data_IF_153474347673
#
_entry.id   IF_153474347673
#
_cell.length_a   1.000
_cell.length_b   1.000
_cell.length_c   1.000
_cell.angle_alpha   90.00
_cell.angle_beta   90.00
_cell.angle_gamma   90.00
#
_symmetry.space_group_name_H-M   'P 1'
#
loop_
_entity.id
_entity.type
_entity.pdbx_description
1 polymer ?
#
# COMPACT_ATOMS: atom_id res chain seq x y z
N UNK A 1 1.90 -4.54 -10.57
CA UNK A 1 0.90 -4.55 -11.06
C UNK A 1 -0.49 -4.80 -10.23
N UNK A 2 -0.56 -5.08 -9.33
CA UNK A 2 -1.64 -5.71 -8.12
C UNK A 2 -2.44 -4.33 -7.51
N UNK A 3 -1.91 -3.12 -7.45
CA UNK A 3 -1.95 -2.04 -6.67
C UNK A 3 -3.76 -1.31 -7.58
N UNK A 4 -3.98 -1.21 -8.65
CA UNK A 4 -4.96 -1.11 -9.30
C UNK A 4 -6.34 -1.20 -8.78
N UNK A 5 -6.51 -2.75 -9.03
CA UNK A 5 -7.46 -3.30 -8.07
C UNK A 5 -7.44 -3.20 -7.01
N UNK A 6 -6.55 -2.83 -6.22
CA UNK A 6 -6.49 -3.10 -4.56
C UNK A 6 -6.95 -1.33 -4.23
N UNK A 7 -6.96 -0.22 -5.09
CA UNK A 7 -7.66 1.53 -5.11
C UNK A 7 -8.60 1.12 -5.13
N UNK A 8 -9.27 0.69 -6.71
CA UNK A 8 -10.78 0.60 -6.44
C UNK A 8 -11.67 -0.57 -5.21
N UNK A 9 -10.49 -1.44 -5.04
CA UNK A 9 -11.53 -2.06 -4.06
C UNK A 9 -12.00 -0.83 -2.72
N UNK A 10 -10.64 -0.27 -2.13
CA UNK A 10 -10.50 0.68 -1.74
C UNK A 10 -11.77 2.30 -1.74
N UNK A 11 -11.82 2.67 -2.59
CA UNK A 11 -12.62 3.46 -3.11
C UNK A 11 -13.90 2.95 -3.07
N UNK A 12 -14.33 2.14 -3.70
CA UNK A 12 -15.91 1.45 -3.87
C UNK A 12 -16.12 0.55 -2.73
N UNK A 13 -15.47 0.05 -2.13
CA UNK A 13 -15.60 -1.02 -0.95
C UNK A 13 -16.31 0.05 0.50
N UNK A 14 -17.08 -0.21 1.28
CA UNK A 14 -16.80 -0.14 2.79
C UNK A 14 -15.50 -0.37 3.39
N UNK A 15 -15.20 0.74 4.39
CA UNK A 15 -14.13 1.08 5.10
C UNK A 15 -13.52 -0.49 5.15
N UNK A 16 -14.20 -1.72 6.10
CA UNK A 16 -13.63 -2.48 6.82
C UNK A 16 -13.28 -3.68 5.29
N UNK A 17 -13.94 -3.13 4.93
CA UNK A 17 -13.93 -4.75 3.22
C UNK A 17 -13.01 -4.48 2.34
N UNK A 18 -12.94 -2.85 1.57
CA UNK A 18 -11.90 -2.45 0.78
C UNK A 18 -10.68 -2.67 1.68
N UNK A 19 -10.69 -2.19 2.64
CA UNK A 19 -8.93 -2.06 3.20
C UNK A 19 -8.61 -3.80 3.65
N UNK A 20 -9.56 -4.54 3.80
CA UNK A 20 -9.44 -5.91 4.10
C UNK A 20 -8.67 -6.80 2.76
N UNK A 21 -10.10 -6.69 2.27
CA UNK A 21 -9.81 -7.64 1.26
C UNK A 21 -9.09 -7.23 0.29
N UNK A 22 -8.74 -5.43 -0.07
CA UNK A 22 -7.12 -4.88 -0.88
C UNK A 22 -5.95 -5.31 -0.18
N UNK A 23 -5.65 -5.48 1.43
CA UNK A 23 -4.45 -6.06 2.31
C UNK A 23 -4.35 -7.58 1.77
N UNK A 24 -5.50 -8.47 2.33
CA UNK A 24 -5.26 -10.16 2.30
C UNK A 24 -4.98 -10.47 0.97
N UNK A 25 -5.55 -9.83 -0.44
CA UNK A 25 -5.43 -9.99 -1.73
C UNK A 25 -4.18 -10.16 -1.64
N UNK A 26 -3.57 -8.38 -1.58
CA UNK A 26 -1.98 -7.96 -1.90
C UNK A 26 -0.96 -9.34 -1.52
N UNK A 27 -1.54 -9.64 0.43
CA UNK A 27 -0.39 -10.33 1.10
C UNK A 27 -0.92 -11.44 0.52
N UNK A 28 -1.38 -12.04 0.15
CA UNK A 28 -1.73 -13.78 -0.51
C UNK A 28 -0.94 -13.71 -2.01
N UNK A 29 -1.26 -12.56 -2.97
CA UNK A 29 -0.04 -12.29 -4.06
C UNK A 29 1.21 -12.51 -4.12
N UNK A 30 1.68 -11.81 -2.91
CA UNK A 30 3.25 -11.61 -2.52
C UNK A 30 3.56 -13.31 -2.08
N UNK A 31 2.56 -14.05 -0.85
CA UNK A 31 3.00 -15.33 -0.38
C UNK A 31 2.80 -16.26 -2.01
N UNK A 32 1.86 -16.39 -2.78
CA UNK A 32 1.89 -17.13 -3.78
C UNK A 32 2.96 -16.81 -4.56
N UNK A 33 3.72 -15.76 -5.46
CA UNK A 33 4.38 -14.77 -6.07
C UNK A 33 5.70 -15.06 -5.56
N UNK A 34 6.29 -15.76 -4.26
CA UNK A 34 7.53 -16.40 -3.82
C UNK A 34 7.96 -14.66 -3.09
N UNK A 35 7.29 -13.47 -3.22
CA UNK A 35 8.02 -12.58 -2.18
C UNK A 35 7.37 -12.12 -0.79
N UNK A 36 7.51 -14.08 0.03
CA UNK A 36 6.86 -14.29 1.05
C UNK A 36 7.54 -13.26 1.88
N UNK A 37 9.01 -12.61 1.87
CA UNK A 37 9.42 -11.64 3.55
C UNK A 37 8.97 -10.86 3.12
N UNK A 38 8.54 -10.14 2.03
CA UNK A 38 7.53 -8.76 1.32
C UNK A 38 6.33 -8.27 1.73
N UNK A 39 5.36 -9.54 1.86
CA UNK A 39 4.10 -9.73 2.26
C UNK A 39 3.66 -9.49 3.56
N UNK A 40 4.35 -8.95 4.39
CA UNK A 40 4.30 -8.70 5.84
C UNK A 40 4.43 -7.31 5.87
N UNK A 41 5.29 -6.62 4.81
CA UNK A 41 4.89 -5.07 4.79
C UNK A 41 3.72 -5.15 3.99
N UNK A 42 3.67 -5.41 2.69
CA UNK A 42 2.83 -5.22 1.59
C UNK A 42 1.36 -5.26 2.63
N UNK A 43 1.49 -5.94 3.19
CA UNK A 43 -0.53 -6.40 4.39
C UNK A 43 -0.49 -5.33 4.88
N UNK A 44 0.66 -4.76 5.52
CA UNK A 44 0.77 -3.34 6.81
C UNK A 44 0.47 -2.14 5.69
N UNK A 45 1.43 -1.93 4.72
CA UNK A 45 1.09 -0.95 3.20
C UNK A 45 -0.22 -0.41 3.22
N UNK A 46 -0.90 -1.46 2.96
CA UNK A 46 -2.06 -1.92 1.71
C UNK A 46 -3.43 -1.66 3.23
N UNK A 47 -3.19 -2.26 4.16
CA UNK A 47 -4.09 -1.66 5.36
C UNK A 47 -3.95 -0.21 5.57
N UNK A 48 -3.02 0.42 5.76
CA UNK A 48 -2.65 1.76 6.12
C UNK A 48 -2.96 2.49 4.94
N UNK A 49 -3.10 2.62 3.52
CA UNK A 49 -2.92 3.01 2.27
C UNK A 49 -4.67 3.53 2.08
N UNK A 50 -5.18 1.79 2.33
CA UNK A 50 -6.71 1.77 2.13
C UNK A 50 -7.49 2.52 3.36
N UNK A 51 -6.74 2.69 4.52
CA UNK A 51 -7.49 3.60 6.10
C UNK A 51 -7.57 4.74 4.95
N UNK A 52 -6.52 5.10 4.56
CA UNK A 52 -6.20 6.87 4.11
C UNK A 52 -7.42 7.03 3.35
N UNK A 53 -6.98 6.24 2.18
CA UNK A 53 -7.94 6.11 0.53
C UNK A 53 -9.40 6.36 1.17
N UNK A 54 -9.87 5.41 2.08
CA UNK A 54 -11.33 5.24 2.25
C UNK A 54 -11.27 6.74 3.12
N UNK A 55 -10.91 7.09 4.58
CA UNK A 55 -11.00 7.69 5.40
C UNK A 55 -11.51 9.17 4.65
N UNK A 56 -10.48 9.52 3.47
CA UNK A 56 -10.82 10.77 3.29
C UNK A 56 -11.75 11.01 1.97
N UNK A 57 -12.03 9.50 1.16
CA UNK A 57 -12.66 9.33 0.13
C UNK A 57 -14.44 9.14 0.47
N UNK A 58 -14.27 8.89 1.55
CA UNK A 58 -16.02 7.74 2.17
C UNK A 58 -17.08 9.06 2.12
N UNK A 59 -18.06 8.77 1.41
CA UNK A 59 -18.99 9.49 0.78
C UNK A 59 -18.56 10.83 0.08
N UNK A 60 -17.28 11.15 -0.12
CA UNK A 60 -17.17 12.54 -0.44
C UNK A 60 -15.78 12.62 -1.62
N UNK A 61 -16.37 12.11 -2.60
CA UNK A 61 -15.87 11.72 -4.22
C UNK A 61 -15.58 13.58 -4.76
N UNK A 62 -14.59 13.86 -3.70
CA UNK A 62 -14.32 15.41 -4.40
C UNK A 62 -12.72 14.90 -5.51
N UNK A 63 -12.68 15.90 -6.01
CA UNK A 63 -11.36 15.79 -7.24
C UNK A 63 -9.85 15.72 -6.17
N UNK A 64 -10.14 17.34 -5.39
CA UNK A 64 -8.72 17.31 -4.01
C UNK A 64 -8.93 16.11 -2.92
N UNK A 65 -10.11 15.84 -2.70
CA UNK A 65 -9.73 14.79 -1.75
C UNK A 65 -9.20 13.58 -2.44
N UNK A 66 -8.94 13.14 -3.32
CA UNK A 66 -8.74 11.82 -4.25
C UNK A 66 -7.03 12.19 -4.62
N UNK A 67 -6.73 13.07 -4.97
CA UNK A 67 -5.62 13.99 -5.42
C UNK A 67 -4.35 13.59 -3.89
N UNK A 68 -4.85 14.27 -2.70
CA UNK A 68 -4.19 14.29 -1.36
C UNK A 68 -4.36 13.08 -0.69
N UNK A 69 -5.06 12.08 -0.87
CA UNK A 69 -5.71 10.69 -0.56
C UNK A 69 -4.28 10.20 -1.43
N UNK A 70 -4.01 10.43 -2.80
CA UNK A 70 -3.01 9.68 -3.49
C UNK A 70 -1.43 9.77 -3.03
N UNK A 71 -1.40 11.49 -2.80
CA UNK A 71 -0.36 11.84 -2.19
C UNK A 71 0.02 11.37 -1.19
N UNK A 72 -0.62 11.48 -0.23
CA UNK A 72 -0.62 10.66 1.40
C UNK A 72 0.10 9.21 1.24
N UNK A 73 -1.07 8.19 0.51
CA UNK A 73 -0.98 7.29 0.19
C UNK A 73 1.18 6.68 -0.81
N UNK A 74 1.20 7.60 -1.46
CA UNK A 74 2.18 7.24 -2.35
C UNK A 74 3.07 7.50 -0.74
N UNK A 75 3.48 8.55 -0.35
CA UNK A 75 4.11 9.06 0.69
C UNK A 75 4.33 7.47 2.13
N UNK A 76 3.56 7.37 2.20
CA UNK A 76 3.32 6.13 3.20
C UNK A 76 3.47 4.77 2.22
N UNK A 77 3.59 4.68 0.86
CA UNK A 77 4.06 3.17 0.00
C UNK A 77 5.80 3.23 0.60
N UNK A 78 6.41 4.63 0.17
CA UNK A 78 8.14 4.97 0.13
C UNK A 78 8.31 4.28 1.48
N UNK A 79 7.87 4.90 2.94
CA UNK A 79 8.15 4.85 3.97
C UNK A 79 8.48 3.26 4.32
N UNK A 80 6.76 2.46 4.40
CA UNK A 80 6.82 1.47 4.40
C UNK A 80 8.03 0.54 3.95
N UNK A 81 8.14 0.54 2.04
CA UNK A 81 9.40 -0.42 1.59
C UNK A 81 10.37 0.41 2.39
N UNK A 82 10.86 1.45 2.53
CA UNK A 82 11.99 1.67 2.97
C UNK A 82 12.21 0.95 4.34
N UNK A 83 11.31 0.91 5.57
CA UNK A 83 11.47 0.18 6.87
C UNK A 83 11.89 -0.99 6.04
N UNK A 84 10.61 -1.43 5.63
CA UNK A 84 10.94 -3.46 4.69
C UNK A 84 12.12 -3.40 4.44
N UNK A 85 12.99 -2.58 3.71
CA UNK A 85 14.70 -2.62 3.54
C UNK A 85 15.06 -2.74 4.44
N UNK A 86 15.10 -1.82 5.20
CA UNK A 86 15.57 -2.39 6.86
C UNK A 86 15.79 -3.15 7.11
N UNK A 87 14.77 -4.01 7.67
CA UNK A 87 14.50 -5.16 8.02
C UNK A 87 15.15 -6.45 7.48
N UNK A 88 14.73 -6.37 6.02
CA UNK A 88 15.30 -7.46 4.98
C UNK A 88 16.31 -7.41 5.01
N UNK A 89 17.10 -6.29 4.51
CA UNK A 89 18.75 -6.20 4.48
C UNK A 89 19.27 -5.84 5.88
N UNK A 90 19.25 -5.71 6.48
CA UNK A 90 19.90 -5.15 7.39
C UNK A 90 21.02 -4.00 7.11
N UNK A 91 21.10 -3.25 6.40
CA UNK A 91 21.90 -2.71 5.61
C UNK A 91 21.31 -1.07 5.34
N UNK A 92 21.78 -0.34 5.51
CA UNK A 92 21.25 1.20 5.49
C UNK A 92 21.30 1.63 3.88
N UNK A 93 22.53 0.87 3.07
CA UNK A 93 22.50 1.64 1.63
C UNK A 93 22.16 1.22 0.39
N UNK A 94 21.62 -0.19 0.60
CA UNK A 94 20.96 -0.31 -0.29
C UNK A 94 19.51 0.36 -0.79
N UNK A 95 18.68 0.65 0.14
CA UNK A 95 17.23 1.47 0.11
C UNK A 95 17.56 2.95 -1.21
N UNK A 96 19.15 3.32 -1.34
CA UNK A 96 19.02 4.27 -2.51
C UNK A 96 19.16 4.06 -3.66
N UNK A 97 19.22 2.58 -4.21
CA UNK A 97 19.36 2.21 -5.66
C UNK A 97 18.08 1.88 -5.96
N UNK A 98 16.88 1.58 -4.78
CA UNK A 98 15.59 1.47 -5.45
C UNK A 98 14.41 2.52 -5.74
N UNK A 99 15.16 3.69 -4.95
CA UNK A 99 14.99 5.34 -5.56
C UNK A 99 14.06 5.55 -6.97
N UNK A 100 14.84 4.88 -7.74
CA UNK A 100 15.24 5.61 -9.59
C UNK A 100 13.61 4.21 -10.12
N UNK A 101 13.18 3.12 -9.43
CA UNK A 101 12.53 1.91 -9.72
C UNK A 101 11.15 2.00 -9.07
N UNK A 102 10.69 2.73 -8.14
CA UNK A 102 9.60 2.27 -7.34
C UNK A 102 8.29 3.42 -7.64
#
# INVERSE_FOLDING_TARGET
MGNVPFFLAAIFFDKRVGMTAGALGMGLFDLTSGWILWSPMTVISALIMGYILNKMNYKKHNLKSLITSFILVALVKVVVYYIGEIFILSSLVAPLASIPGN
#
